data_IF_097399414728
#
_entry.id   IF_097399414728
#
_cell.length_a   1.000
_cell.length_b   1.000
_cell.length_c   1.000
_cell.angle_alpha   90.00
_cell.angle_beta   90.00
_cell.angle_gamma   90.00
#
_symmetry.space_group_name_H-M   'P 1'
#
loop_
_entity.id
_entity.type
_entity.pdbx_description
1 polymer ?
#
# COMPACT_ATOMS: atom_id res chain seq x y z
N UNK A 1 2.21 -9.69 -9.56
CA UNK A 1 1.75 -8.80 -9.70
C UNK A 1 -0.10 -9.43 -9.17
N UNK A 2 -0.57 -9.09 -7.80
CA UNK A 2 -1.66 -9.49 -7.61
C UNK A 2 -2.51 -9.02 -8.46
N UNK A 3 -3.74 -10.05 -8.61
CA UNK A 3 -4.72 -9.75 -9.52
C UNK A 3 -5.91 -9.39 -7.83
N UNK A 4 -6.03 -8.10 -8.17
CA UNK A 4 -6.98 -7.59 -7.45
C UNK A 4 -8.81 -8.01 -8.26
N UNK A 5 -9.05 -9.16 -7.98
CA UNK A 5 -10.04 -9.59 -8.86
C UNK A 5 -11.40 -9.69 -8.05
N UNK A 6 -11.68 -8.60 -7.11
CA UNK A 6 -12.93 -8.17 -6.57
C UNK A 6 -12.68 -6.71 -6.18
N UNK A 7 -15.08 -6.27 -6.64
CA UNK A 7 -14.76 -4.93 -6.61
C UNK A 7 -14.49 -4.64 -4.62
N UNK A 8 -14.33 -5.57 -3.78
CA UNK A 8 -14.33 -5.68 -1.97
C UNK A 8 -12.64 -5.14 -2.32
N UNK A 9 -11.73 -5.45 -3.27
CA UNK A 9 -10.44 -5.37 -2.60
C UNK A 9 -9.99 -3.76 -3.28
N UNK A 10 -11.15 -3.33 -4.48
CA UNK A 10 -10.82 -2.12 -4.48
C UNK A 10 -11.54 -0.97 -3.51
N UNK A 11 -12.54 -1.11 -3.23
CA UNK A 11 -13.14 -0.04 -1.92
C UNK A 11 -12.13 -0.26 -0.90
N UNK A 12 -11.54 -1.29 -0.42
CA UNK A 12 -10.36 -0.94 0.89
C UNK A 12 -9.41 -0.83 0.63
N UNK A 13 -8.98 -0.73 -1.20
CA UNK A 13 -7.85 0.25 -1.63
C UNK A 13 -8.45 1.70 -1.34
N UNK A 14 -9.80 1.96 -1.85
CA UNK A 14 -9.90 3.72 -1.57
C UNK A 14 -10.02 4.21 -0.37
N UNK A 15 -10.76 3.16 0.48
CA UNK A 15 -10.34 3.32 1.71
C UNK A 15 -8.86 4.20 2.72
N UNK A 16 -8.47 3.04 2.04
CA UNK A 16 -6.91 2.91 2.72
C UNK A 16 -6.10 4.16 2.12
N UNK A 17 -6.75 4.45 1.08
CA UNK A 17 -6.28 5.82 0.18
C UNK A 17 -6.44 7.26 0.73
N UNK A 18 -8.20 7.17 1.08
CA UNK A 18 -8.44 8.21 2.15
C UNK A 18 -7.91 8.24 3.27
N UNK A 19 -7.68 7.30 4.08
CA UNK A 19 -7.02 7.19 5.39
C UNK A 19 -5.57 7.74 5.28
N UNK A 20 -4.98 7.38 4.41
CA UNK A 20 -3.78 8.16 4.13
C UNK A 20 -3.74 9.57 4.33
N UNK A 21 -4.20 10.00 3.03
CA UNK A 21 -4.35 11.45 2.81
C UNK A 21 -4.89 12.38 4.27
N UNK A 22 -5.86 11.30 4.85
CA UNK A 22 -6.66 12.17 5.91
C UNK A 22 -5.25 12.06 6.80
N UNK A 23 -4.58 11.39 7.20
CA UNK A 23 -2.93 11.35 8.26
C UNK A 23 -2.20 11.84 7.52
N UNK A 24 -2.21 12.05 6.81
CA UNK A 24 -0.55 13.09 6.21
C UNK A 24 -1.40 14.38 6.59
N UNK A 25 -2.83 14.92 6.45
CA UNK A 25 -3.12 16.20 6.32
C UNK A 25 -2.77 16.66 7.83
N UNK A 26 -2.58 15.83 9.07
CA UNK A 26 -2.90 16.15 9.92
C UNK A 26 -1.57 16.24 10.72
N UNK A 27 -0.48 16.19 10.32
CA UNK A 27 0.87 15.13 10.56
C UNK A 27 1.88 16.90 9.87
N UNK A 28 2.42 17.24 11.14
CA UNK A 28 3.91 18.32 10.73
C UNK A 28 4.87 17.76 9.46
N UNK A 29 4.85 18.28 8.66
CA UNK A 29 5.59 18.33 6.96
C UNK A 29 7.13 18.52 7.61
N UNK A 30 7.83 17.83 7.43
CA UNK A 30 9.14 17.93 7.45
C UNK A 30 10.38 17.28 6.48
N UNK A 31 10.93 18.48 5.38
CA UNK A 31 11.45 17.61 4.63
C UNK A 31 13.40 17.69 4.25
N UNK A 32 13.54 16.79 3.76
CA UNK A 32 14.92 16.67 4.08
C UNK A 32 15.45 16.01 2.42
N UNK A 33 16.51 16.52 2.22
CA UNK A 33 17.39 16.29 1.01
C UNK A 33 18.04 14.37 1.18
N UNK A 34 17.23 13.93 0.42
CA UNK A 34 17.77 11.98 0.18
C UNK A 34 19.62 12.11 -0.18
N UNK A 35 20.30 11.46 0.50
CA UNK A 35 21.31 11.33 -0.37
C UNK A 35 21.83 10.34 -1.72
N UNK A 36 22.16 10.71 -2.44
CA UNK A 36 21.72 9.95 -4.02
C UNK A 36 23.49 9.55 -4.24
N UNK A 37 23.38 8.03 -4.94
CA UNK A 37 24.52 7.56 -4.98
C UNK A 37 24.39 6.81 -6.71
N UNK A 38 24.76 7.06 -7.62
CA UNK A 38 25.08 6.22 -8.12
C UNK A 38 25.84 5.39 -8.55
N UNK A 39 25.39 3.93 -8.43
CA UNK A 39 26.47 2.50 -8.41
C UNK A 39 26.21 2.31 -9.87
N UNK A 40 27.96 1.77 -10.01
CA UNK A 40 28.43 1.31 -11.13
C UNK A 40 29.30 0.02 -10.71
N UNK A 41 28.11 -0.95 -10.55
CA UNK A 41 28.68 -2.92 -10.65
C UNK A 41 29.71 -3.23 -11.63
N UNK A 42 30.68 -3.61 -11.77
CA UNK A 42 31.34 -4.40 -12.15
C UNK A 42 30.40 -5.62 -13.44
N UNK A 43 31.45 -6.12 -14.56
CA UNK A 43 30.30 -7.10 -15.32
C UNK A 43 30.04 -8.07 -14.39
N UNK A 44 28.87 -9.15 -14.22
CA UNK A 44 28.83 -10.65 -14.09
C UNK A 44 28.24 -10.98 -12.96
N UNK A 45 27.98 -10.17 -11.56
CA UNK A 45 27.07 -10.52 -10.41
C UNK A 45 25.46 -11.15 -10.81
N UNK A 46 25.36 -12.35 -9.95
CA UNK A 46 23.43 -11.67 -9.27
C UNK A 46 23.51 -10.94 -8.56
N UNK A 47 22.73 -9.88 -8.72
CA UNK A 47 22.09 -8.80 -7.61
C UNK A 47 20.64 -8.60 -7.79
N UNK A 48 19.94 -8.38 -6.17
CA UNK A 48 18.78 -8.19 -5.99
C UNK A 48 18.64 -6.34 -6.52
N UNK A 49 19.76 -5.99 -7.05
CA UNK A 49 19.89 -4.44 -7.27
C UNK A 49 20.03 -4.38 -8.88
N UNK A 50 19.76 -4.42 -9.46
CA UNK A 50 19.67 -5.20 -11.15
C UNK A 50 19.71 -3.43 -11.97
N UNK A 51 20.45 -3.89 -13.05
CA UNK A 51 20.65 -2.40 -14.14
C UNK A 51 19.20 -2.32 -14.38
N UNK A 52 19.04 -0.67 -14.23
CA UNK A 52 18.04 0.04 -14.74
C UNK A 52 17.09 -0.06 -13.06
N UNK A 53 17.19 0.18 -11.94
CA UNK A 53 16.54 0.33 -11.24
C UNK A 53 17.25 1.74 -9.80
N UNK A 54 16.35 2.23 -9.55
CA UNK A 54 16.37 3.01 -8.60
C UNK A 54 15.66 2.11 -7.37
N UNK A 55 17.24 2.58 -6.13
CA UNK A 55 16.65 1.56 -5.14
C UNK A 55 16.60 2.85 -4.10
N UNK A 56 15.34 2.85 -3.29
CA UNK A 56 15.41 3.79 -2.03
C UNK A 56 15.03 3.56 -0.46
N UNK A 57 16.16 3.51 0.19
CA UNK A 57 16.57 2.74 1.51
C UNK A 57 15.67 3.90 2.19
N UNK A 58 15.35 3.72 3.17
CA UNK A 58 14.61 4.52 4.35
C UNK A 58 14.87 3.76 5.74
N UNK A 59 15.56 4.52 6.83
CA UNK A 59 16.06 3.77 7.84
C UNK A 59 16.10 5.02 8.77
N UNK A 60 15.85 4.43 10.13
CA UNK A 60 15.61 5.11 11.15
C UNK A 60 17.61 5.88 11.50
N UNK A 61 17.01 7.02 12.06
CA UNK A 61 18.46 8.23 12.23
C UNK A 61 19.62 7.23 12.72
N UNK A 62 19.33 6.40 13.60
CA UNK A 62 20.20 5.51 14.61
C UNK A 62 20.76 4.29 14.10
N UNK A 63 20.22 4.06 13.10
CA UNK A 63 20.14 2.94 11.92
C UNK A 63 21.66 3.11 11.55
N UNK A 64 22.84 1.52 11.76
CA UNK A 64 24.16 1.34 10.93
C UNK A 64 24.07 1.25 9.55
N UNK A 65 22.90 0.65 8.89
CA UNK A 65 22.01 -0.05 7.74
C UNK A 65 22.56 1.00 6.14
N UNK A 66 22.24 2.63 6.59
CA UNK A 66 23.14 3.16 5.25
C UNK A 66 24.14 3.49 5.48
N UNK A 67 24.77 3.55 6.80
CA UNK A 67 26.66 3.66 6.69
C UNK A 67 26.92 2.34 6.72
N UNK A 68 26.82 1.65 6.39
CA UNK A 68 27.13 0.17 5.91
C UNK A 68 27.21 0.00 4.38
N UNK A 69 25.99 0.40 3.85
CA UNK A 69 25.90 0.47 2.33
C UNK A 69 27.00 1.31 1.96
N UNK A 70 27.24 2.72 2.56
CA UNK A 70 28.19 3.35 1.90
C UNK A 70 29.80 2.70 2.15
N UNK A 71 29.70 2.41 2.97
CA UNK A 71 31.09 1.68 3.34
C UNK A 71 31.30 0.65 2.13
N UNK A 72 30.32 -0.32 2.31
CA UNK A 72 30.60 -1.38 1.32
C UNK A 72 30.35 -0.19 -0.20
N UNK A 73 30.19 0.16 -0.98
CA UNK A 73 30.03 0.80 -1.86
C UNK A 73 31.62 1.88 -2.13
N UNK A 74 32.19 2.69 -0.68
CA UNK A 74 33.36 3.07 -0.87
C UNK A 74 34.21 1.69 -1.36
N UNK A 75 34.32 1.07 -0.41
CA UNK A 75 35.19 -0.43 -1.04
C UNK A 75 35.31 -1.42 -1.90
N UNK A 76 34.33 -0.49 -2.63
CA UNK A 76 33.76 -1.85 -3.93
C UNK A 76 33.10 -2.81 -3.08
N UNK A 77 32.88 -3.46 -2.48
CA UNK A 77 32.11 -4.80 -1.85
C UNK A 77 31.17 -4.70 -1.96
N UNK A 78 30.51 -4.80 -3.68
CA UNK A 78 29.18 -4.88 -4.57
C UNK A 78 27.94 -5.67 -4.22
N UNK A 79 28.74 -7.31 -4.04
CA UNK A 79 28.13 -8.76 -3.29
C UNK A 79 27.74 -8.22 -1.78
N UNK A 80 28.73 -7.17 -1.10
CA UNK A 80 28.03 -7.57 0.74
C UNK A 80 27.36 -6.22 0.39
N UNK A 81 27.32 -5.17 0.03
CA UNK A 81 25.88 -4.25 -0.28
C UNK A 81 24.92 -5.11 -1.01
N UNK A 82 24.87 -5.72 -2.00
CA UNK A 82 23.94 -6.38 -2.51
C UNK A 82 23.22 -7.49 -0.97
N UNK A 83 24.02 -7.90 -0.58
CA UNK A 83 23.75 -8.41 0.81
C UNK A 83 22.94 -7.92 1.70
N UNK A 84 23.21 -6.54 2.00
CA UNK A 84 22.67 -5.76 3.07
C UNK A 84 21.11 -5.28 2.29
N UNK A 85 21.27 -5.21 0.87
CA UNK A 85 20.00 -4.55 0.37
C UNK A 85 18.74 -5.45 0.33
N UNK A 86 19.14 -6.66 0.11
CA UNK A 86 18.53 -8.09 -0.20
C UNK A 86 17.89 -8.58 1.37
N UNK A 87 18.47 -8.43 2.23
CA UNK A 87 18.08 -8.39 3.68
C UNK A 87 16.91 -7.80 4.48
N UNK A 88 17.51 -5.88 3.90
CA UNK A 88 16.45 -5.29 4.02
C UNK A 88 15.31 -5.33 3.55
N UNK A 89 15.20 -5.82 2.04
CA UNK A 89 13.91 -6.22 0.97
C UNK A 89 13.63 -7.26 1.88
N UNK A 90 14.12 -8.21 2.02
CA UNK A 90 13.63 -9.64 2.69
C UNK A 90 12.78 -9.38 3.93
N UNK A 91 13.43 -8.96 4.83
CA UNK A 91 12.83 -8.64 6.07
C UNK A 91 11.59 -7.55 5.97
N UNK A 92 11.25 -6.51 5.18
CA UNK A 92 10.02 -6.12 5.09
C UNK A 92 9.15 -7.00 4.05
N UNK A 93 9.08 -7.78 2.97
CA UNK A 93 8.51 -8.74 2.60
C UNK A 93 7.98 -9.57 3.29
N UNK A 94 9.04 -10.05 4.51
CA UNK A 94 8.77 -11.25 5.44
C UNK A 94 7.34 -10.30 6.29
N UNK A 95 7.19 -8.87 6.99
CA UNK A 95 6.39 -8.38 7.72
C UNK A 95 5.00 -8.40 6.95
N UNK A 96 5.15 -7.72 5.42
CA UNK A 96 4.18 -7.59 4.68
C UNK A 96 3.20 -8.94 4.34
N UNK A 97 4.18 -10.30 4.00
CA UNK A 97 3.49 -11.38 3.85
C UNK A 97 2.73 -12.22 5.53
N UNK A 98 3.34 -11.51 6.34
CA UNK A 98 2.56 -12.33 7.93
C UNK A 98 3.92 -13.21 7.99
N UNK A 99 4.70 -13.28 7.22
CA UNK A 99 5.73 -14.73 7.81
C UNK A 99 6.33 -13.95 9.02
N UNK A 100 6.77 -12.93 9.46
CA UNK A 100 6.92 -12.31 10.53
C UNK A 100 6.21 -11.81 11.27
N UNK A 101 5.78 -12.17 12.59
CA UNK A 101 4.17 -11.66 13.47
C UNK A 101 4.63 -10.06 13.74
N UNK A 102 3.97 -9.67 13.17
CA UNK A 102 3.90 -8.17 13.42
C UNK A 102 2.22 -7.91 13.71
N UNK A 103 2.29 -6.94 14.78
CA UNK A 103 1.14 -6.61 15.46
C UNK A 103 0.45 -5.50 13.99
N UNK A 104 -0.55 -5.86 13.75
CA UNK A 104 -1.60 -4.82 12.64
C UNK A 104 -1.11 -3.39 13.33
N UNK A 105 -0.45 -2.69 12.70
CA UNK A 105 -0.34 -0.98 12.59
C UNK A 105 -1.48 -0.44 12.03
N UNK A 106 -2.12 0.25 12.91
CA UNK A 106 -2.89 1.39 12.59
C UNK A 106 -2.18 2.35 11.36
N UNK A 107 -2.79 2.86 10.62
CA UNK A 107 -2.17 3.90 10.12
C UNK A 107 -1.39 5.35 11.38
N UNK A 108 -3.01 5.66 12.22
CA UNK A 108 -2.44 6.61 13.12
C UNK A 108 -1.21 6.59 14.25
N UNK A 109 -0.79 4.76 14.04
CA UNK A 109 0.30 4.52 15.49
C UNK A 109 1.52 4.93 14.92
N UNK A 110 1.50 4.68 13.07
CA UNK A 110 3.04 4.99 12.45
C UNK A 110 3.25 6.30 12.74
N UNK A 111 4.79 6.35 13.44
CA UNK A 111 5.23 8.15 14.00
C UNK A 111 6.02 8.73 12.87
N UNK A 112 6.07 8.41 11.52
CA UNK A 112 6.34 9.03 10.48
C UNK A 112 6.45 8.53 9.45
N UNK A 113 5.41 9.14 8.39
CA UNK A 113 5.34 8.63 6.84
C UNK A 113 6.11 9.44 5.64
N UNK A 114 6.77 8.18 4.93
CA UNK A 114 7.45 9.50 4.09
C UNK A 114 7.33 8.87 2.76
N UNK A 115 7.42 10.24 2.09
CA UNK A 115 7.48 10.14 0.48
C UNK A 115 8.66 10.40 -0.28
N UNK A 116 8.48 10.25 -1.71
CA UNK A 116 9.83 10.28 -2.12
C UNK A 116 9.66 10.59 -3.35
N UNK A 117 9.96 11.68 -3.39
CA UNK A 117 9.57 12.39 -4.91
C UNK A 117 11.09 13.00 -6.13
N UNK A 118 10.68 13.09 -7.63
CA UNK A 118 11.62 13.79 -8.09
C UNK A 118 10.75 14.43 -9.01
N UNK A 119 11.91 16.06 -9.08
CA UNK A 119 11.11 17.18 -9.74
C UNK A 119 9.44 17.59 -9.27
N UNK A 120 9.22 17.19 -8.34
CA UNK A 120 7.85 17.39 -7.50
C UNK A 120 6.75 16.54 -8.04
N UNK A 121 7.33 15.16 -8.43
CA UNK A 121 6.70 14.27 -9.27
C UNK A 121 6.53 13.06 -7.76
N UNK A 122 6.11 12.80 -7.23
CA UNK A 122 5.85 10.99 -6.57
C UNK A 122 5.71 10.24 -7.25
N UNK A 123 7.06 9.69 -6.47
CA UNK A 123 7.27 8.20 -6.83
C UNK A 123 6.87 6.89 -6.39
N UNK A 124 7.61 7.01 -4.72
CA UNK A 124 7.02 6.38 -3.86
C UNK A 124 6.05 7.33 -2.37
N UNK A 125 4.91 6.75 -2.48
CA UNK A 125 4.42 7.45 -1.20
C UNK A 125 3.67 5.98 -0.19
N UNK A 126 3.60 7.18 0.85
CA UNK A 126 3.25 6.07 2.34
C UNK A 126 4.27 5.15 2.57
N UNK A 127 5.52 5.32 2.44
CA UNK A 127 7.25 4.95 3.37
C UNK A 127 6.34 4.76 4.18
N UNK A 128 6.83 3.55 5.18
CA UNK A 128 6.93 3.64 6.90
C UNK A 128 8.03 2.21 6.92
N UNK A 129 8.45 2.66 8.37
CA UNK A 129 9.25 1.59 9.05
C UNK A 129 8.47 0.78 10.05
N UNK A 130 8.11 -0.36 9.71
CA UNK A 130 7.82 -1.19 10.89
C UNK A 130 8.23 -1.17 12.01
N UNK A 131 7.77 -1.40 12.82
CA UNK A 131 8.16 -1.39 14.25
C UNK A 131 9.73 -2.33 15.17
N UNK A 132 9.45 -3.32 14.17
CA UNK A 132 10.01 -4.39 14.27
C UNK A 132 11.61 -4.59 13.29
N UNK A 133 11.15 -3.16 12.24
CA UNK A 133 12.78 -3.19 11.32
C UNK A 133 13.35 -1.73 11.88
N UNK A 134 14.54 -1.87 11.10
CA UNK A 134 15.59 -0.56 10.89
C UNK A 134 15.34 0.08 10.18
N UNK A 135 14.76 -0.32 8.84
CA UNK A 135 15.11 0.14 7.29
C UNK A 135 13.84 -0.79 7.23
N UNK A 136 13.59 0.01 5.45
CA UNK A 136 12.83 -0.47 4.28
C UNK A 136 13.37 0.04 3.11
N UNK A 137 13.78 -0.78 2.49
CA UNK A 137 14.32 -1.04 0.86
C UNK A 137 12.98 -1.21 -0.42
N UNK A 138 13.22 -0.28 -1.26
CA UNK A 138 12.23 -0.21 -2.30
C UNK A 138 13.63 -0.42 -3.44
N UNK A 139 12.71 -1.14 -5.17
CA UNK A 139 13.44 -1.56 -5.81
C UNK A 139 12.42 -0.80 -7.29
N UNK A 140 12.36 0.94 -7.60
CA UNK A 140 12.18 0.95 -8.97
C UNK A 140 12.50 0.74 -9.67
N UNK A 141 11.50 0.48 -11.30
CA UNK A 141 12.19 -0.05 -12.33
C UNK A 141 12.64 1.25 -12.84
N UNK A 142 13.97 1.95 -13.50
CA UNK A 142 14.61 2.80 -13.87
C UNK A 142 14.64 2.38 -15.08
N UNK A 143 14.84 3.37 -16.45
CA UNK A 143 14.15 3.28 -17.82
C UNK A 143 15.35 3.97 -18.18
N UNK A 144 16.75 4.45 -17.58
CA UNK A 144 17.71 5.20 -17.77
C UNK A 144 17.49 6.80 -17.81
N UNK A 145 18.68 7.15 -18.39
CA UNK A 145 18.81 8.89 -18.50
C UNK A 145 19.28 9.54 -17.43
N UNK A 146 19.53 11.21 -17.42
CA UNK A 146 20.31 11.75 -16.78
C UNK A 146 19.52 12.10 -15.75
N UNK A 147 19.74 12.05 -14.42
CA UNK A 147 18.46 11.92 -13.27
C UNK A 147 19.46 13.27 -12.56
N UNK A 148 18.96 14.39 -12.08
CA UNK A 148 19.29 15.44 -11.66
C UNK A 148 19.47 15.41 -10.18
N UNK A 149 20.54 14.71 -9.71
CA UNK A 149 20.48 14.32 -7.65
C UNK A 149 19.83 15.55 -7.02
N UNK A 150 19.68 16.70 -7.34
CA UNK A 150 19.10 17.98 -6.41
C UNK A 150 17.89 17.96 -6.59
N UNK A 151 17.03 17.29 -7.22
CA UNK A 151 15.46 16.96 -7.82
C UNK A 151 14.90 16.07 -6.88
N UNK A 152 15.57 15.43 -6.14
CA UNK A 152 15.25 14.22 -5.20
C UNK A 152 14.67 14.83 -3.90
N UNK A 153 13.52 15.13 -3.68
CA UNK A 153 12.96 15.27 -2.32
C UNK A 153 12.40 14.08 -1.12
N UNK A 154 12.44 14.04 -0.12
CA UNK A 154 12.19 13.43 1.36
C UNK A 154 11.06 14.10 1.98
N UNK A 155 9.49 13.68 1.83
CA UNK A 155 9.04 14.21 2.61
C UNK A 155 8.52 13.59 3.52
N UNK A 156 8.66 14.00 5.06
CA UNK A 156 8.07 13.19 6.21
C UNK A 156 6.97 14.16 7.01
N UNK A 157 6.36 13.14 7.25
CA UNK A 157 4.87 13.51 7.90
C UNK A 157 4.98 12.97 9.00
N UNK A 158 5.44 13.53 9.82
CA UNK A 158 6.08 13.04 11.70
C UNK A 158 4.60 13.63 12.72
N UNK A 159 4.31 12.92 13.11
CA UNK A 159 3.37 13.51 14.28
C UNK A 159 4.03 14.13 15.41
N UNK A 160 2.70 14.33 15.82
CA UNK A 160 2.85 15.70 16.91
C UNK A 160 3.94 15.47 18.04
N UNK A 161 4.34 14.37 18.16
CA UNK A 161 4.77 13.87 19.74
C UNK A 161 5.74 12.67 19.35
N UNK A 162 5.98 12.47 18.28
CA UNK A 162 7.50 11.22 17.61
C UNK A 162 8.70 12.54 17.79
N UNK A 163 9.52 11.91 18.02
CA UNK A 163 10.82 12.03 18.45
C UNK A 163 11.52 11.35 17.29
N UNK A 164 10.67 10.22 16.14
CA UNK A 164 11.12 9.98 15.32
C UNK A 164 11.68 10.26 14.13
N UNK A 165 12.74 10.25 13.87
CA UNK A 165 14.00 10.95 12.73
C UNK A 165 13.74 9.37 11.93
N UNK A 166 13.77 10.12 10.46
CA UNK A 166 14.31 9.01 9.04
C UNK A 166 15.13 9.60 8.38
N UNK A 167 15.81 8.65 7.85
CA UNK A 167 17.29 9.08 7.05
C UNK A 167 16.84 8.63 5.60
N UNK A 168 17.35 8.77 4.54
CA UNK A 168 17.03 8.41 3.23
C UNK A 168 18.13 7.90 2.16
N UNK A 169 18.41 7.05 1.74
CA UNK A 169 19.72 6.72 0.70
C UNK A 169 18.80 6.31 -0.51
N UNK A 170 19.20 6.62 -1.78
CA UNK A 170 18.43 7.17 -3.17
C UNK A 170 20.20 6.42 -3.75
N UNK A 171 19.63 4.69 -4.07
CA UNK A 171 20.60 4.26 -5.05
C UNK A 171 20.50 4.41 -6.55
N UNK A 172 21.06 4.60 -7.41
CA UNK A 172 20.48 4.62 -9.08
C UNK A 172 21.71 3.59 -9.54
N UNK A 173 21.15 2.81 -10.14
CA UNK A 173 21.89 1.89 -11.27
C UNK A 173 21.29 2.11 -12.31
N UNK A 174 22.30 3.05 -13.68
CA UNK A 174 21.53 2.48 -14.40
C UNK A 174 21.45 1.66 -15.37
N UNK A 175 20.89 1.31 -16.43
CA UNK A 175 20.41 0.66 -17.05
C UNK A 175 21.70 -0.01 -17.95
N UNK A 176 22.01 -1.13 -18.65
CA UNK A 176 22.99 -1.25 -19.61
C UNK A 176 22.45 -1.32 -20.97
N UNK A 177 22.83 -0.43 -21.57
CA UNK A 177 22.40 -0.26 -22.76
C UNK A 177 23.03 -0.27 -24.00
N UNK A 178 23.24 -1.27 -24.93
CA UNK A 178 23.95 -1.25 -26.20
C UNK A 178 24.05 -0.20 -26.93
N UNK A 179 25.30 0.36 -27.57
CA UNK A 179 25.36 1.62 -28.37
C UNK A 179 24.54 1.74 -29.17
N UNK A 180 23.41 1.15 -29.80
CA UNK A 180 22.43 1.72 -29.97
C UNK A 180 20.97 1.99 -29.43
N UNK A 181 21.04 1.63 -28.47
CA UNK A 181 19.38 1.64 -27.34
C UNK A 181 20.67 2.94 -26.38
N UNK A 182 21.65 3.40 -26.36
CA UNK A 182 22.53 4.91 -25.62
C UNK A 182 21.98 5.61 -26.84
N UNK A 183 21.85 5.79 -28.11
CA UNK A 183 22.18 6.27 -29.34
C UNK A 183 20.58 6.80 -29.38
N UNK A 184 19.80 6.12 -29.22
CA UNK A 184 18.29 6.09 -28.95
C UNK A 184 17.82 7.06 -28.11
N UNK A 185 18.27 6.50 -26.60
CA UNK A 185 17.49 6.98 -25.48
C UNK A 185 18.40 8.77 -25.24
N UNK A 186 19.49 8.68 -26.28
CA UNK A 186 19.97 10.50 -25.81
C UNK A 186 19.08 11.30 -27.04
N UNK A 187 18.40 10.57 -28.16
CA UNK A 187 17.30 11.37 -29.01
C UNK A 187 16.03 11.34 -28.26
N UNK A 188 15.64 10.76 -27.11
CA UNK A 188 14.46 10.99 -26.83
C UNK A 188 14.83 12.08 -25.55
N UNK A 189 13.72 13.08 -25.50
CA UNK A 189 14.15 14.36 -24.71
C UNK A 189 13.82 14.05 -23.68
N UNK A 190 15.32 15.02 -22.92
CA UNK A 190 15.08 14.99 -21.44
C UNK A 190 14.08 15.51 -20.68
N UNK A 191 13.20 15.82 -20.64
CA UNK A 191 11.86 16.10 -20.15
C UNK A 191 10.65 15.03 -20.17
N UNK A 192 11.23 13.79 -20.32
CA UNK A 192 10.47 12.79 -20.11
C UNK A 192 11.16 12.02 -18.82
N UNK A 193 12.21 12.61 -18.61
CA UNK A 193 13.09 12.11 -17.00
C UNK A 193 11.45 11.80 -16.21
N UNK A 194 10.71 12.36 -15.88
CA UNK A 194 9.88 11.76 -14.93
C UNK A 194 9.08 10.73 -15.69
N UNK A 195 8.90 10.29 -16.74
CA UNK A 195 8.37 9.00 -16.98
C UNK A 195 9.19 7.68 -16.87
N UNK A 196 10.72 8.14 -16.42
CA UNK A 196 11.59 7.08 -16.68
C UNK A 196 11.81 6.66 -15.37
N UNK A 197 11.18 7.03 -14.35
CA UNK A 197 10.92 6.90 -13.02
C UNK A 197 9.84 6.18 -12.89
N UNK A 198 9.59 4.54 -12.84
CA UNK A 198 8.35 4.04 -12.73
C UNK A 198 6.61 4.63 -12.71
N UNK A 199 6.28 4.61 -14.20
CA UNK A 199 5.35 5.53 -15.04
C UNK A 199 4.70 5.82 -13.90
N UNK A 200 3.88 5.28 -13.17
CA UNK A 200 2.90 5.55 -11.34
C UNK A 200 3.61 5.50 -10.35
N UNK A 201 3.01 6.02 -9.34
CA UNK A 201 3.12 5.98 -7.71
C UNK A 201 2.70 4.42 -7.47
N UNK A 202 3.65 3.81 -7.20
CA UNK A 202 3.59 2.78 -6.88
C UNK A 202 3.38 2.54 -5.11
N UNK A 203 1.87 2.87 -5.23
CA UNK A 203 1.34 2.85 -3.73
C UNK A 203 1.39 1.80 -2.99
N UNK A 204 2.47 1.49 -1.79
CA UNK A 204 3.21 0.59 -1.20
C UNK A 204 1.63 0.20 -0.47
N UNK A 205 1.53 -0.79 -1.12
CA UNK A 205 0.78 -2.06 -0.79
C UNK A 205 0.82 -2.66 0.65
N UNK A 206 1.98 -2.26 1.30
CA UNK A 206 1.56 -2.61 3.10
C UNK A 206 1.00 -2.15 4.12
N UNK A 207 0.73 -0.60 3.46
CA UNK A 207 -0.73 0.30 3.97
C UNK A 207 -1.73 -0.37 3.88
N UNK A 208 -2.32 -0.79 2.72
CA UNK A 208 -3.78 -1.26 2.19
C UNK A 208 -3.36 -2.63 3.01
N UNK A 209 -2.56 -3.61 2.82
CA UNK A 209 -3.16 -4.82 3.18
C UNK A 209 -2.62 -4.83 4.46
N UNK A 210 -2.48 -4.19 5.84
CA UNK A 210 -2.81 -3.84 7.29
C UNK A 210 -4.04 -3.35 7.40
N UNK A 211 -4.82 -2.21 6.51
CA UNK A 211 -5.71 -1.72 7.01
C UNK A 211 -7.11 -3.17 6.50
N UNK A 212 -6.48 -3.93 5.44
CA UNK A 212 -7.33 -5.31 5.41
C UNK A 212 -7.47 -6.22 6.40
N UNK A 213 -6.22 -6.41 6.81
CA UNK A 213 -6.28 -7.01 7.71
C UNK A 213 -6.82 -6.86 8.72
N UNK A 214 -6.91 -5.08 9.51
CA UNK A 214 -7.63 -5.04 10.57
C UNK A 214 -9.29 -4.95 10.01
N UNK A 215 -9.52 -4.53 8.92
CA UNK A 215 -11.00 -4.69 8.11
C UNK A 215 -11.39 -6.11 8.22
N UNK A 216 -10.54 -6.85 7.94
CA UNK A 216 -10.87 -8.52 8.06
C UNK A 216 -11.47 -9.02 9.42
N UNK A 217 -10.34 -8.51 10.32
CA UNK A 217 -10.50 -8.76 11.47
C UNK A 217 -11.80 -8.49 12.15
N UNK A 218 -12.22 -6.89 12.16
CA UNK A 218 -13.56 -6.17 12.75
C UNK A 218 -14.65 -7.15 12.37
N UNK A 219 -14.74 -7.21 10.78
CA UNK A 219 -15.67 -7.93 9.88
C UNK A 219 -15.94 -9.14 10.23
N UNK A 220 -14.94 -9.88 10.58
CA UNK A 220 -14.90 -11.47 11.16
C UNK A 220 -15.36 -11.39 12.57
N UNK A 221 -15.10 -10.74 13.32
CA UNK A 221 -15.68 -10.04 14.96
C UNK A 221 -17.44 -10.26 14.93
N UNK A 222 -17.30 -9.31 13.81
CA UNK A 222 -18.98 -8.41 13.68
C UNK A 222 -19.92 -9.73 13.21
N UNK A 223 -18.85 -10.48 12.19
CA UNK A 223 -19.74 -11.69 11.60
C UNK A 223 -19.95 -13.21 12.89
N UNK A 224 -18.88 -12.93 13.40
CA UNK A 224 -18.90 -14.09 14.63
C UNK A 224 -20.24 -13.14 16.10
N UNK A 225 -19.87 -12.25 15.82
CA UNK A 225 -20.82 -11.55 17.01
C UNK A 225 -22.68 -11.76 16.72
N UNK A 226 -22.97 -11.18 15.18
CA UNK A 226 -24.13 -11.35 14.17
C UNK A 226 -24.32 -13.07 14.42
N UNK A 227 -23.37 -14.02 14.25
CA UNK A 227 -24.10 -15.41 13.95
C UNK A 227 -24.31 -15.80 15.63
N UNK A 228 -23.82 -15.12 16.79
CA UNK A 228 -23.97 -15.53 18.18
C UNK A 228 -25.19 -15.09 18.45
N UNK A 229 -25.84 -14.07 18.09
CA UNK A 229 -26.62 -12.86 18.84
C UNK A 229 -28.31 -13.89 17.75
N UNK A 230 -27.87 -14.41 16.52
CA UNK A 230 -29.31 -14.92 15.96
C UNK A 230 -29.35 -16.46 16.29
N UNK A 231 -28.17 -17.52 16.40
CA UNK A 231 -28.18 -18.70 17.47
C UNK A 231 -29.37 -18.27 18.85
N UNK A 232 -28.80 -16.86 19.27
CA UNK A 232 -29.35 -16.90 21.02
C UNK A 232 -31.07 -16.49 20.68
N UNK A 233 -31.43 -15.91 19.52
CA UNK A 233 -32.84 -15.16 19.22
C UNK A 233 -33.77 -16.52 18.63
N UNK A 234 -32.53 -17.66 17.75
CA UNK A 234 -33.69 -18.78 17.68
C UNK A 234 -33.88 -19.71 19.14
N UNK A 235 -32.81 -19.90 19.77
CA UNK A 235 -32.83 -20.62 20.66
C UNK A 235 -34.08 -19.97 21.93
N UNK A 236 -33.98 -18.53 21.69
CA UNK A 236 -35.23 -17.73 22.59
C UNK A 236 -36.36 -17.91 21.77
N UNK A 237 -36.91 -18.03 20.53
CA UNK A 237 -37.60 -18.62 19.69
C UNK A 237 -38.45 -20.07 20.13
N UNK A 238 -37.61 -20.74 20.00
CA UNK A 238 -37.84 -22.04 20.12
C UNK A 238 -38.28 -22.24 21.96
N UNK A 239 -37.68 -21.74 22.84
CA UNK A 239 -37.82 -21.84 24.29
C UNK A 239 -39.09 -21.30 24.18
N UNK A 240 -39.32 -20.17 23.62
CA UNK A 240 -41.26 -19.62 24.07
C UNK A 240 -42.40 -20.59 22.87
N UNK A 241 -41.84 -20.85 21.91
CA UNK A 241 -42.67 -21.70 21.18
C UNK A 241 -42.72 -23.42 21.90
N UNK A 242 -42.11 -23.41 23.03
CA UNK A 242 -41.92 -24.55 23.64
C UNK A 242 -43.06 -24.50 25.29
N UNK A 243 -42.96 -23.06 25.44
CA UNK A 243 -43.57 -22.71 26.68
C UNK A 243 -44.94 -21.77 26.44
N UNK A 244 -45.36 -21.92 25.12
CA UNK A 244 -46.66 -21.28 24.80
C UNK A 244 -47.05 -22.75 24.38
N UNK A 245 -47.37 -23.67 24.47
CA UNK A 245 -47.39 -25.26 24.12
C UNK A 245 -48.28 -25.23 23.13
N UNK A 246 -47.97 -24.02 22.22
CA UNK A 246 -48.46 -24.09 20.66
C UNK A 246 -47.61 -24.52 20.02
N UNK A 247 -48.17 -26.01 19.43
CA UNK A 247 -47.52 -26.26 17.74
C UNK A 247 -47.47 -25.51 17.00
N UNK A 248 -47.55 -24.27 16.79
CA UNK A 248 -46.99 -23.54 15.38
C UNK A 248 -46.00 -24.40 14.89
N UNK A 249 -46.26 -25.49 13.94
CA UNK A 249 -45.34 -26.06 12.83
C UNK A 249 -45.19 -24.35 12.16
N UNK A 250 -43.88 -24.09 12.00
CA UNK A 250 -43.78 -23.60 10.66
C UNK A 250 -44.59 -23.42 9.40
N UNK A 251 -45.63 -22.72 9.72
CA UNK A 251 -46.52 -22.35 8.10
C UNK A 251 -45.25 -22.39 7.33
N UNK A 252 -45.17 -23.68 6.89
CA UNK A 252 -44.48 -23.44 5.30
C UNK A 252 -44.95 -22.41 4.69
N UNK A 253 -44.06 -21.37 4.80
CA UNK A 253 -44.23 -20.00 3.94
C UNK A 253 -44.51 -20.69 2.25
N UNK A 254 -45.75 -20.25 1.80
CA UNK A 254 -45.88 -21.01 0.47
C UNK A 254 -44.99 -20.48 -0.39
N UNK A 255 -44.26 -21.11 -1.38
CA UNK A 255 -43.44 -20.71 -2.05
C UNK A 255 -43.59 -19.27 -3.22
N UNK A 256 -45.10 -18.90 -3.19
CA UNK A 256 -45.66 -17.69 -3.21
C UNK A 256 -45.46 -16.44 -2.44
N UNK A 257 -45.29 -16.53 -1.43
CA UNK A 257 -44.66 -15.77 -0.09
C UNK A 257 -43.15 -15.94 -0.04
N UNK A 258 -42.49 -16.53 -0.37
CA UNK A 258 -40.74 -16.65 -0.78
C UNK A 258 -40.58 -15.88 -2.10
N UNK A 259 -41.81 -16.55 -2.96
CA UNK A 259 -41.25 -15.79 -4.44
C UNK A 259 -41.75 -14.21 -3.90
N UNK A 260 -42.63 -13.70 -3.49
CA UNK A 260 -43.05 -12.10 -3.00
C UNK A 260 -42.05 -11.50 -2.08
N UNK A 261 -41.16 -11.78 -1.46
CA UNK A 261 -40.04 -11.39 -0.86
C UNK A 261 -38.88 -11.72 -1.73
N UNK A 262 -38.52 -12.14 -2.52
CA UNK A 262 -37.97 -12.15 -3.58
C UNK A 262 -37.87 -11.57 -4.30
N UNK A 263 -39.56 -11.17 -5.21
CA UNK A 263 -39.67 -9.66 -5.71
C UNK A 263 -40.07 -8.39 -5.04
N UNK A 264 -40.43 -8.30 -3.89
CA UNK A 264 -39.53 -7.66 -3.25
C UNK A 264 -37.95 -6.58 -2.82
N UNK A 265 -37.58 -8.09 -2.75
CA UNK A 265 -35.82 -7.48 -2.37
C UNK A 265 -35.13 -7.54 -3.74
N UNK A 266 -36.05 -8.01 -4.86
CA UNK A 266 -35.87 -7.51 -6.35
C UNK A 266 -35.87 -6.27 -6.58
N UNK A 267 -37.51 -5.83 -6.32
CA UNK A 267 -37.72 -4.42 -6.37
C UNK A 267 -36.53 -3.39 -5.41
N UNK A 268 -36.04 -3.75 -4.38
CA UNK A 268 -35.05 -2.75 -3.60
C UNK A 268 -33.97 -2.53 -4.33
N UNK A 269 -33.61 -3.87 -4.52
CA UNK A 269 -32.03 -3.78 -5.55
C UNK A 269 -32.05 -2.73 -6.86
N UNK A 270 -33.31 -2.56 -7.49
CA UNK A 270 -33.07 -1.68 -8.54
C UNK A 270 -34.01 -0.27 -8.19
N UNK A 271 -34.32 0.24 -6.58
CA UNK A 271 -34.29 1.61 -6.02
C UNK A 271 -32.68 1.90 -5.64
N UNK A 272 -32.01 0.86 -5.33
CA UNK A 272 -30.51 1.67 -5.05
C UNK A 272 -29.70 1.70 -6.82
N UNK A 273 -30.03 0.52 -7.65
CA UNK A 273 -29.68 1.68 -8.91
C UNK A 273 -30.17 2.53 -9.26
N UNK A 274 -31.97 2.72 -8.99
CA UNK A 274 -31.91 3.98 -9.20
C UNK A 274 -31.53 5.48 -8.36
N UNK A 275 -30.91 5.33 -7.42
CA UNK A 275 -30.26 6.17 -6.40
C UNK A 275 -29.10 6.36 -6.90
N UNK A 276 -28.02 5.18 -7.61
CA UNK A 276 -27.29 5.16 -8.23
C UNK A 276 -27.15 6.14 -9.29
N UNK A 277 -27.76 5.77 -10.45
CA UNK A 277 -28.24 6.65 -11.53
C UNK A 277 -29.04 8.34 -11.70
N UNK A 278 -29.55 8.47 -10.09
CA UNK A 278 -29.75 10.00 -9.69
C UNK A 278 -28.31 10.45 -9.17
N UNK A 279 -27.52 10.23 -8.52
CA UNK A 279 -26.15 10.26 -7.65
C UNK A 279 -25.77 10.73 -9.63
N UNK A 280 -25.06 9.80 -10.37
CA UNK A 280 -24.68 10.04 -11.69
C UNK A 280 -24.98 11.32 -12.69
N UNK A 281 -25.90 11.09 -12.34
CA UNK A 281 -27.01 12.61 -13.13
C UNK A 281 -27.14 13.70 -12.66
N UNK A 282 -27.37 13.94 -11.03
CA UNK A 282 -26.57 14.90 -10.70
C UNK A 282 -25.34 15.78 -10.35
N UNK A 283 -24.51 14.75 -11.03
CA UNK A 283 -23.07 14.86 -11.38
C UNK A 283 -22.46 15.70 -12.19
N UNK A 284 -23.20 14.91 -13.51
CA UNK A 284 -23.35 15.48 -14.40
C UNK A 284 -24.59 16.79 -15.29
N UNK A 285 -24.99 17.34 -14.43
CA UNK A 285 -25.86 18.50 -14.61
C UNK A 285 -26.78 18.48 -15.93
N UNK A 286 -27.30 17.19 -16.04
CA UNK A 286 -28.37 17.20 -17.00
C UNK A 286 -29.73 17.43 -16.45
N UNK A 287 -30.25 17.72 -15.11
CA UNK A 287 -31.70 17.61 -14.87
C UNK A 287 -31.91 18.80 -13.91
N UNK A 288 -32.50 19.95 -14.39
CA UNK A 288 -33.24 20.79 -13.29
C UNK A 288 -34.73 20.30 -13.20
#
# INVERSE_FOLDING_TARGET
MMKLSSQVDRDLLIQGLDQYFLETDKRTPVNSTPEVINVTFPEGGYSHFLAGQICVVLARKESDILSRIKEELILGNYGQMDGILGRVNADFTNVIEGSKKTQPQHLSDIPVLAEVSYNKHKFIAGMQIFESLDAVGMFIPFSGGDLDVDKFDLDLFVKDESSELLECLILIRQPEFSLFEQAVNRKVSGDVSELRIGSEPKMLWGAVALVVGAVVVVGAALATYAKRTARERRKQMERQAERSGNRLMPERMSLEETDKLLEQLEMSSSLDELLENRADLMSKGVLF
#
